data_IF_137400574514
#
_entry.id   IF_137400574514
#
_cell.length_a   1.000
_cell.length_b   1.000
_cell.length_c   1.000
_cell.angle_alpha   90.00
_cell.angle_beta   90.00
_cell.angle_gamma   90.00
#
_symmetry.space_group_name_H-M   'P 1'
#
loop_
_entity.id
_entity.type
_entity.pdbx_description
1 polymer ?
#
# COMPACT_ATOMS: atom_id res chain seq x y z
N UNK A 1 -19.70 0.06 9.27
CA UNK A 1 -18.69 -0.41 8.21
C UNK A 1 -17.90 0.63 8.13
N UNK A 2 -16.37 1.04 8.48
CA UNK A 2 -15.76 2.37 8.09
C UNK A 2 -14.53 2.22 7.22
N UNK A 3 -14.59 2.85 6.32
CA UNK A 3 -13.74 2.64 5.06
C UNK A 3 -12.70 4.38 5.33
N UNK A 4 -11.29 3.85 5.15
CA UNK A 4 -10.20 4.99 5.58
C UNK A 4 -9.40 4.56 4.47
N UNK A 5 -8.93 5.80 3.68
CA UNK A 5 -7.75 5.56 2.86
C UNK A 5 -6.58 6.57 3.14
N UNK A 6 -5.59 6.02 2.99
CA UNK A 6 -4.18 6.55 3.66
C UNK A 6 -3.11 6.51 1.87
N UNK A 7 -2.34 7.24 2.10
CA UNK A 7 -1.70 7.52 1.15
C UNK A 7 -0.36 7.27 1.89
N UNK A 8 0.94 6.17 1.45
CA UNK A 8 1.96 6.28 1.70
C UNK A 8 3.13 7.00 1.05
N UNK A 9 3.73 7.62 1.64
CA UNK A 9 4.71 8.02 1.07
C UNK A 9 6.12 7.99 1.50
N UNK A 10 7.25 7.63 0.86
CA UNK A 10 8.65 6.75 1.10
C UNK A 10 9.94 8.18 0.99
N UNK A 11 10.18 8.57 1.79
CA UNK A 11 11.55 8.96 1.98
C UNK A 11 12.92 8.01 1.46
N UNK A 12 13.40 8.57 0.38
CA UNK A 12 14.60 7.77 0.36
C UNK A 12 16.14 7.87 -0.61
N UNK A 13 17.15 7.61 -0.41
CA UNK A 13 18.12 8.93 -0.93
C UNK A 13 17.93 8.26 -2.44
N UNK A 14 17.42 7.56 -2.82
CA UNK A 14 17.16 7.16 -4.70
C UNK A 14 15.77 7.83 -5.31
N UNK A 15 14.77 7.77 -4.31
CA UNK A 15 13.68 8.21 -5.20
C UNK A 15 13.30 9.56 -4.47
N UNK A 16 13.65 10.28 -4.11
CA UNK A 16 13.45 11.20 -2.87
C UNK A 16 12.24 10.66 -2.09
N UNK A 17 11.09 12.17 -1.82
CA UNK A 17 9.79 11.89 -1.07
C UNK A 17 8.89 12.03 -2.54
N UNK A 18 8.15 10.39 -2.36
CA UNK A 18 7.42 10.11 -3.55
C UNK A 18 6.19 9.58 -2.75
N UNK A 19 4.88 9.73 -3.31
CA UNK A 19 3.75 8.85 -2.84
C UNK A 19 3.67 7.59 -3.76
N UNK A 20 4.56 6.74 -2.62
CA UNK A 20 5.03 5.45 -2.96
C UNK A 20 3.59 4.33 -3.26
N UNK A 21 2.32 4.37 -2.36
CA UNK A 21 1.18 3.62 -2.52
C UNK A 21 0.20 4.07 -1.92
N UNK A 22 -0.93 3.52 -2.31
CA UNK A 22 -2.71 3.93 -1.30
C UNK A 22 -2.61 3.00 -0.13
N UNK A 23 -2.79 2.92 0.98
CA UNK A 23 -4.10 1.73 1.66
C UNK A 23 -5.12 2.25 2.19
N UNK A 24 -6.59 1.12 2.00
CA UNK A 24 -7.74 1.60 2.25
C UNK A 24 -7.68 0.28 3.90
N UNK A 25 -8.34 0.88 4.66
CA UNK A 25 -8.32 -0.11 6.00
C UNK A 25 -9.94 -0.41 5.84
N UNK A 26 -10.61 -1.32 6.40
CA UNK A 26 -12.15 -0.86 6.15
C UNK A 26 -12.46 -1.70 7.61
N UNK A 27 -12.94 -1.57 8.66
CA UNK A 27 -13.22 -1.81 9.89
C UNK A 27 -14.97 -1.69 10.14
N UNK A 28 -15.05 -2.90 10.86
CA UNK A 28 -16.60 -3.57 11.31
C UNK A 28 -16.78 -3.65 12.73
N UNK A 29 -17.12 -3.08 13.60
CA UNK A 29 -17.20 -3.52 15.04
C UNK A 29 -16.18 -3.22 15.74
N UNK A 30 -15.50 -2.31 15.48
CA UNK A 30 -14.29 -2.22 16.12
C UNK A 30 -12.86 -2.98 15.77
N UNK A 31 -13.12 -3.67 14.79
CA UNK A 31 -11.78 -4.92 14.56
C UNK A 31 -11.42 -4.69 12.52
N UNK A 32 -10.49 -4.47 12.70
CA UNK A 32 -10.51 -4.32 11.32
C UNK A 32 -10.69 -6.09 10.66
N UNK A 33 -11.05 -5.76 9.22
CA UNK A 33 -11.48 -7.08 8.65
C UNK A 33 -10.67 -6.79 7.07
N UNK A 34 -10.18 -5.63 6.94
CA UNK A 34 -9.43 -6.25 5.41
C UNK A 34 -8.61 -4.53 5.29
N UNK A 35 -7.60 -4.75 4.90
CA UNK A 35 -6.34 -3.94 4.21
C UNK A 35 -6.00 -3.88 2.81
N UNK A 36 -6.75 -3.21 1.94
CA UNK A 36 -6.29 -3.02 0.65
C UNK A 36 -4.95 -2.33 0.50
N UNK A 37 -4.04 -2.98 -0.59
CA UNK A 37 -3.20 -2.01 -1.12
C UNK A 37 -2.46 -2.04 -1.77
N UNK A 38 -2.06 -0.88 -2.31
CA UNK A 38 -1.93 -0.68 -4.19
C UNK A 38 -0.64 0.62 -4.57
N UNK A 39 0.45 -0.10 -5.20
CA UNK A 39 1.34 1.26 -5.14
C UNK A 39 0.84 1.43 -6.59
N UNK A 40 1.19 3.27 -6.41
CA UNK A 40 0.92 4.10 -7.62
C UNK A 40 1.22 3.79 -8.68
N UNK A 41 1.23 4.20 -9.91
CA UNK A 41 1.56 3.37 -11.47
C UNK A 41 2.99 4.35 -11.13
N UNK A 42 3.29 5.96 -10.95
CA UNK A 42 4.20 6.60 -11.17
C UNK A 42 5.67 5.43 -10.30
N UNK A 43 5.05 4.97 -9.06
CA UNK A 43 6.32 4.56 -8.13
C UNK A 43 6.48 2.96 -8.85
N UNK A 44 5.86 2.26 -9.57
CA UNK A 44 5.70 0.97 -9.58
C UNK A 44 6.86 1.37 -11.55
N UNK A 45 6.61 2.46 -12.32
CA UNK A 45 7.30 2.90 -13.19
C UNK A 45 8.43 3.44 -13.08
N UNK A 46 8.63 3.72 -12.13
CA UNK A 46 9.80 4.49 -11.11
C UNK A 46 10.90 3.54 -11.18
N UNK A 47 12.02 3.45 -11.64
CA UNK A 47 13.46 2.45 -11.56
C UNK A 47 13.87 2.52 -10.72
N UNK A 48 13.96 3.24 -9.64
CA UNK A 48 14.98 3.18 -8.17
C UNK A 48 13.30 2.04 -6.98
N UNK A 49 12.46 2.34 -7.55
CA UNK A 49 11.27 1.84 -7.03
C UNK A 49 11.77 0.44 -6.52
N UNK A 50 11.17 0.32 -5.18
CA UNK A 50 11.50 -0.85 -4.70
C UNK A 50 10.46 -1.69 -3.80
N UNK A 51 10.42 -3.12 -3.81
CA UNK A 51 8.48 -3.88 -3.21
C UNK A 51 9.13 -3.36 -1.30
N UNK A 52 7.87 -2.48 -1.03
CA UNK A 52 7.65 -2.53 0.38
C UNK A 52 7.98 -3.16 1.47
N UNK A 53 7.25 -5.06 0.84
CA UNK A 53 7.17 -6.17 1.54
C UNK A 53 7.55 -6.75 0.68
N UNK A 54 8.72 -7.25 0.23
CA UNK A 54 8.98 -8.20 -1.25
C UNK A 54 8.19 -9.82 -1.22
N UNK A 55 8.10 -9.94 -0.08
CA UNK A 55 7.23 -11.13 0.30
C UNK A 55 6.07 -11.04 -0.10
N UNK A 56 4.95 -9.79 0.67
CA UNK A 56 3.68 -9.78 0.77
C UNK A 56 3.29 -8.99 -0.51
N UNK A 57 3.86 -8.00 -0.88
CA UNK A 57 3.71 -6.80 -1.63
C UNK A 57 4.65 -6.97 -2.67
N UNK A 58 4.78 -7.70 -3.48
CA UNK A 58 6.01 -7.40 -5.14
C UNK A 58 5.59 -6.14 -6.03
N UNK A 59 6.69 -5.35 -5.82
CA UNK A 59 6.15 -4.22 -6.95
C UNK A 59 5.78 -5.03 -7.91
N UNK A 60 4.41 -3.72 -8.42
CA UNK A 60 3.66 -4.09 -9.66
C UNK A 60 2.61 -3.74 -9.57
N UNK A 61 1.61 -3.94 -10.81
CA UNK A 61 0.29 -2.78 -10.69
C UNK A 61 -0.67 -3.85 -10.09
N UNK A 62 -1.76 -3.02 -9.73
CA UNK A 62 -2.95 -3.82 -8.74
C UNK A 62 -2.80 -3.89 -7.57
N UNK A 63 -4.57 -4.32 -7.12
CA UNK A 63 -4.32 -4.54 -5.68
C UNK A 63 -3.98 -5.76 -4.90
N UNK A 64 -3.63 -5.54 -3.90
CA UNK A 64 -3.39 -6.43 -3.10
C UNK A 64 -3.90 -6.61 -1.37
N UNK A 65 -5.12 -7.49 -1.77
CA UNK A 65 -5.65 -7.53 -0.23
C UNK A 65 -5.21 -8.48 0.42
N UNK A 66 -5.35 -7.91 1.82
CA UNK A 66 -5.02 -8.75 3.34
C UNK A 66 -6.20 -8.98 4.02
N UNK A 67 -6.77 -10.30 4.04
CA UNK A 67 -7.55 -10.71 4.76
C UNK A 67 -6.97 -10.36 6.74
N UNK A 68 -7.58 -9.80 7.60
CA UNK A 68 -7.61 -9.08 8.58
C UNK A 68 -8.01 -10.38 9.45
N UNK A 69 -7.74 -11.27 10.64
CA UNK A 69 -7.59 -12.40 11.14
C UNK A 69 -8.76 -11.66 12.69
N UNK A 70 -9.35 -10.64 12.79
CA UNK A 70 -9.88 -9.82 13.37
C UNK A 70 -9.81 -10.56 15.72
#
# INVERSE_FOLDING_TARGET
MTRARFDIHLDSTVTDVVHAAECVIEEEAGLVRRVDFRYTPDYVENPNAFALDPKRLPLGPGETPFACAG
#
